data_IF_789629617025
#
_entry.id   IF_789629617025
#
_cell.length_a   1.000
_cell.length_b   1.000
_cell.length_c   1.000
_cell.angle_alpha   90.00
_cell.angle_beta   90.00
_cell.angle_gamma   90.00
#
_symmetry.space_group_name_H-M   'P 1'
#
loop_
_entity.id
_entity.type
_entity.pdbx_description
1 polymer ?
#
# COMPACT_ATOMS: atom_id res chain seq x y z
N UNK A 1 15.14 11.73 0.47
CA UNK A 1 15.81 10.71 1.67
C UNK A 1 15.04 9.56 1.03
N UNK A 2 15.38 8.56 1.41
CA UNK A 2 14.74 6.77 1.14
C UNK A 2 13.56 6.41 2.09
N UNK A 3 12.61 6.27 1.64
CA UNK A 3 11.19 6.01 1.99
C UNK A 3 11.23 4.96 3.39
N UNK A 4 11.10 4.96 4.34
CA UNK A 4 11.07 3.45 5.29
C UNK A 4 10.38 2.67 4.48
N UNK A 5 10.28 1.71 5.29
CA UNK A 5 9.29 0.54 4.90
C UNK A 5 9.38 -0.80 5.47
N UNK A 6 7.81 -0.82 6.28
CA UNK A 6 7.62 -1.65 6.87
C UNK A 6 6.69 -2.54 6.49
N UNK A 7 7.56 -4.16 6.95
CA UNK A 7 6.25 -5.10 6.54
C UNK A 7 5.88 -6.23 8.16
N UNK A 8 4.94 -6.55 8.32
CA UNK A 8 4.45 -7.50 9.26
C UNK A 8 3.26 -8.67 8.54
N UNK A 9 3.27 -9.76 9.20
CA UNK A 9 2.36 -10.56 9.55
C UNK A 9 1.18 -9.67 10.33
N UNK A 10 -0.11 -10.03 10.15
CA UNK A 10 -1.29 -9.50 11.39
C UNK A 10 -1.04 -9.90 12.85
N UNK A 11 -0.98 -9.07 13.43
CA UNK A 11 -1.15 -9.08 14.61
C UNK A 11 -1.65 -9.70 15.82
N UNK A 12 -1.83 -10.35 16.95
CA UNK A 12 -2.88 -10.40 17.69
C UNK A 12 -3.85 -9.44 18.53
N UNK A 13 -4.68 -9.40 18.77
CA UNK A 13 -5.54 -8.04 19.72
C UNK A 13 -4.16 -7.73 20.99
N UNK A 14 -3.60 -8.97 21.66
CA UNK A 14 -3.24 -8.31 22.89
C UNK A 14 -1.57 -8.03 22.39
N UNK A 15 -0.67 -8.22 20.93
CA UNK A 15 0.41 -7.94 20.55
C UNK A 15 0.09 -6.16 19.97
N UNK A 16 -1.27 -6.06 19.30
CA UNK A 16 -1.39 -4.67 19.15
C UNK A 16 -1.97 -3.40 20.24
N UNK A 17 -2.26 -4.24 20.62
CA UNK A 17 -3.36 -3.71 22.32
C UNK A 17 -2.20 -2.38 22.87
N UNK A 18 -0.98 -2.58 22.88
CA UNK A 18 0.28 -2.02 23.35
C UNK A 18 0.39 -0.60 22.38
N UNK A 19 -0.42 -0.74 21.14
CA UNK A 19 0.20 0.77 20.10
C UNK A 19 -1.16 1.07 19.55
N UNK A 20 -2.51 0.12 20.07
CA UNK A 20 -3.47 1.13 19.26
C UNK A 20 -4.40 2.06 20.38
N UNK A 21 -5.40 2.62 20.40
CA UNK A 21 -5.76 3.44 21.34
C UNK A 21 -7.31 2.72 21.51
N UNK A 22 -8.02 2.94 22.36
CA UNK A 22 -9.21 2.47 23.06
C UNK A 22 -10.44 2.92 22.22
N UNK A 23 -10.12 4.04 21.22
CA UNK A 23 -11.14 3.85 20.50
C UNK A 23 -10.96 3.38 18.80
N UNK A 24 -9.28 3.27 18.91
CA UNK A 24 -9.23 1.79 17.58
C UNK A 24 -9.44 0.73 18.24
N UNK A 25 -9.49 0.14 19.08
CA UNK A 25 -9.87 -1.56 19.23
C UNK A 25 -11.26 -1.48 19.39
N UNK A 26 -12.22 -0.26 20.03
CA UNK A 26 -13.72 -0.61 19.57
C UNK A 26 -13.69 0.13 18.21
N UNK A 27 -13.45 0.49 17.49
CA UNK A 27 -13.88 0.57 16.08
C UNK A 27 -13.41 -0.47 15.54
N UNK A 28 -12.28 -1.53 15.42
CA UNK A 28 -11.93 -2.45 15.19
C UNK A 28 -12.95 -3.33 15.39
N UNK A 29 -13.54 -3.44 16.66
CA UNK A 29 -14.76 -4.55 17.30
C UNK A 29 -15.92 -4.56 16.27
N UNK A 30 -16.24 -3.61 15.78
CA UNK A 30 -17.67 -3.53 14.99
C UNK A 30 -17.07 -4.01 13.30
N UNK A 31 -15.86 -4.64 13.25
CA UNK A 31 -15.49 -5.30 11.53
C UNK A 31 -16.30 -7.03 11.90
N UNK A 32 -17.41 -7.14 11.03
CA UNK A 32 -17.21 -8.73 11.13
C UNK A 32 -16.40 -9.52 10.77
N UNK A 33 -15.76 -9.12 10.10
CA UNK A 33 -14.43 -9.89 9.32
C UNK A 33 -13.26 -10.03 10.45
N UNK A 34 -12.59 -10.56 11.39
CA UNK A 34 -11.29 -11.16 12.12
C UNK A 34 -10.12 -10.45 11.22
N UNK A 35 -10.06 -10.83 10.17
CA UNK A 35 -8.70 -10.52 8.84
C UNK A 35 -8.89 -8.67 9.24
N UNK A 36 -10.09 -8.45 8.98
CA UNK A 36 -10.00 -6.89 8.81
C UNK A 36 -9.92 -5.74 10.13
N UNK A 37 -10.62 -6.45 11.26
CA UNK A 37 -9.93 -6.06 12.36
C UNK A 37 -8.31 -6.29 12.78
N UNK A 38 -7.76 -7.28 12.16
CA UNK A 38 -6.26 -7.51 12.56
C UNK A 38 -5.63 -6.85 11.34
N UNK A 39 -6.01 -6.66 10.83
CA UNK A 39 -5.32 -5.73 9.19
C UNK A 39 -5.48 -4.22 9.89
N UNK A 40 -6.71 -3.63 10.52
CA UNK A 40 -6.54 -2.78 10.40
C UNK A 40 -6.15 -1.92 12.02
N UNK A 41 -5.71 -2.65 13.18
CA UNK A 41 -5.29 -2.91 13.82
C UNK A 41 -3.52 -2.80 13.83
N UNK A 42 -3.14 -3.59 13.18
CA UNK A 42 -1.62 -3.98 12.83
C UNK A 42 -0.66 -2.69 12.27
N UNK A 43 -1.64 -2.40 11.02
CA UNK A 43 -0.92 -1.09 10.54
C UNK A 43 -1.01 -0.15 11.36
N UNK A 44 -1.74 0.45 12.08
CA UNK A 44 -1.40 1.15 13.26
C UNK A 44 -1.01 0.86 14.11
N UNK A 45 -0.04 -0.48 14.51
CA UNK A 45 0.62 -0.64 15.45
C UNK A 45 1.95 -0.41 15.21
N UNK A 46 1.70 -0.96 14.38
CA UNK A 46 3.64 -0.88 13.47
C UNK A 46 3.56 0.95 12.83
N UNK A 47 2.83 1.81 12.91
CA UNK A 47 2.84 3.35 12.61
C UNK A 47 3.51 3.68 13.85
N UNK A 48 2.59 3.66 15.00
CA UNK A 48 3.28 3.85 16.12
C UNK A 48 4.58 3.83 17.06
N UNK A 49 4.71 2.40 16.53
CA UNK A 49 5.79 1.47 17.14
C UNK A 49 6.70 1.42 16.19
N UNK A 50 7.25 2.29 15.30
CA UNK A 50 8.05 2.66 14.60
C UNK A 50 8.27 4.57 14.24
N UNK A 51 7.50 5.28 14.43
CA UNK A 51 7.26 6.65 14.33
C UNK A 51 7.03 7.23 16.02
N UNK A 52 6.74 6.48 17.09
CA UNK A 52 6.42 7.00 18.15
C UNK A 52 5.06 6.77 18.75
N UNK A 53 4.53 6.24 19.62
CA UNK A 53 3.70 5.65 20.78
C UNK A 53 1.90 6.95 20.64
N UNK A 54 2.89 8.31 20.71
CA UNK A 54 2.34 9.30 21.09
C UNK A 54 1.58 9.75 19.01
N UNK A 55 1.65 9.27 18.31
CA UNK A 55 1.23 9.32 16.77
C UNK A 55 -0.02 9.48 16.82
N UNK A 56 -0.49 10.80 16.42
CA UNK A 56 -1.99 10.86 15.80
C UNK A 56 -2.30 10.45 14.59
N UNK A 57 -3.49 9.20 14.49
CA UNK A 57 -4.19 8.82 13.02
C UNK A 57 -5.06 9.28 12.82
N UNK A 58 -5.42 10.05 11.57
CA UNK A 58 -6.51 10.33 10.86
C UNK A 58 -6.94 9.89 9.49
N UNK A 59 -7.92 10.91 8.91
CA UNK A 59 -7.56 10.19 7.40
C UNK A 59 -8.32 11.20 6.54
N UNK A 60 -7.67 11.79 5.87
CA UNK A 60 -7.96 12.84 4.62
C UNK A 60 -9.22 12.64 4.40
N UNK A 61 -9.74 13.57 2.99
CA UNK A 61 -11.03 13.84 2.72
C UNK A 61 -10.88 12.43 1.33
N UNK A 62 -9.59 11.98 0.91
CA UNK A 62 -10.04 10.81 -0.27
C UNK A 62 -10.25 9.35 0.62
N UNK A 63 -10.07 9.33 1.82
CA UNK A 63 -10.09 8.10 2.83
C UNK A 63 -8.76 7.42 3.07
N UNK A 64 -7.65 8.39 2.60
CA UNK A 64 -6.07 8.04 3.18
C UNK A 64 -5.63 8.45 4.10
N UNK A 65 -4.76 7.28 5.24
CA UNK A 65 -4.01 7.74 6.44
C UNK A 65 -3.92 8.81 6.54
N UNK A 66 -3.59 9.83 7.54
CA UNK A 66 -2.56 10.84 7.57
C UNK A 66 -2.22 11.09 8.81
N UNK A 67 -1.01 11.44 9.57
CA UNK A 67 -0.51 12.08 10.79
C UNK A 67 -1.39 12.68 11.04
N UNK A 68 -1.55 13.25 12.12
CA UNK A 68 -2.04 14.63 12.58
C UNK A 68 -0.72 15.09 13.82
N UNK A 69 0.16 14.97 14.01
CA UNK A 69 1.22 15.35 15.04
C UNK A 69 2.43 14.64 14.19
N UNK A 70 3.19 14.91 12.97
CA UNK A 70 4.07 14.19 12.67
C UNK A 70 4.04 15.00 10.95
N UNK A 71 4.87 15.67 10.57
CA UNK A 71 5.58 16.12 8.80
C UNK A 71 6.09 14.92 8.22
N UNK A 72 5.00 13.94 8.52
CA UNK A 72 5.33 12.71 7.97
C UNK A 72 4.38 12.11 6.85
N UNK A 73 4.61 11.81 5.55
CA UNK A 73 3.71 10.77 4.77
C UNK A 73 3.58 9.55 5.24
N UNK A 74 2.81 9.01 5.15
CA UNK A 74 2.17 7.32 5.15
C UNK A 74 1.57 6.70 4.04
N UNK A 75 1.68 5.71 3.43
CA UNK A 75 1.20 4.69 2.78
C UNK A 75 0.59 3.53 3.16
N UNK A 76 -0.32 3.11 3.65
CA UNK A 76 -0.15 1.59 3.63
C UNK A 76 -1.24 0.46 3.20
N UNK A 77 -0.72 -0.43 2.74
CA UNK A 77 -1.40 -1.49 2.36
C UNK A 77 -1.28 -2.93 2.77
N UNK A 78 -2.38 -3.63 1.93
CA UNK A 78 -2.49 -4.89 3.01
C UNK A 78 -3.37 -5.96 1.63
N UNK A 79 -2.28 -7.08 1.70
CA UNK A 79 -2.76 -8.72 1.32
C UNK A 79 -3.00 -9.74 2.34
N UNK A 80 -3.46 -10.89 1.65
CA UNK A 80 -3.58 -12.02 2.73
C UNK A 80 -2.30 -12.28 3.49
N UNK A 81 -2.43 -12.03 4.94
CA UNK A 81 -1.30 -12.49 5.79
C UNK A 81 -0.36 -11.43 5.65
N UNK A 82 -0.31 -10.41 4.91
CA UNK A 82 0.63 -9.23 5.07
C UNK A 82 0.04 -8.08 5.31
N UNK A 83 0.45 -6.76 6.12
CA UNK A 83 0.73 -5.51 6.32
C UNK A 83 1.94 -4.85 5.36
N UNK A 84 2.04 -3.59 4.73
CA UNK A 84 2.83 -2.81 4.50
C UNK A 84 2.61 -1.50 4.87
N UNK A 85 3.87 -0.77 5.12
CA UNK A 85 3.58 0.51 5.91
C UNK A 85 4.81 1.36 5.22
N UNK A 86 4.69 2.45 4.89
CA UNK A 86 5.96 3.10 4.07
C UNK A 86 5.47 4.83 4.86
N UNK A 87 6.63 5.11 4.90
CA UNK A 87 6.60 6.30 5.82
C UNK A 87 8.10 7.60 4.90
N UNK A 88 7.53 8.79 4.90
CA UNK A 88 8.77 9.56 4.07
C UNK A 88 8.14 11.00 4.52
N UNK A 89 9.40 11.57 5.15
CA UNK A 89 8.80 13.11 4.81
C UNK A 89 8.12 14.12 3.81
N UNK A 90 8.72 12.89 2.56
CA UNK A 90 7.63 13.68 1.46
C UNK A 90 6.69 12.59 0.94
N UNK A 91 5.91 12.87 0.21
CA UNK A 91 4.86 11.83 -0.35
C UNK A 91 5.35 10.75 -0.94
N UNK A 92 4.76 9.96 -0.27
CA UNK A 92 5.19 7.74 -0.14
C UNK A 92 3.95 7.58 -0.68
N UNK A 93 3.96 6.20 -1.49
CA UNK A 93 2.86 5.39 -1.41
C UNK A 93 3.42 3.68 -1.47
N UNK A 94 2.90 2.94 -1.21
CA UNK A 94 2.74 1.22 -1.33
C UNK A 94 1.90 0.49 -1.39
N UNK A 95 2.36 -0.50 -2.73
CA UNK A 95 1.49 -1.71 -1.95
C UNK A 95 2.01 -2.79 -2.08
N UNK A 96 1.38 -4.17 -1.79
CA UNK A 96 1.59 -5.04 -1.83
C UNK A 96 0.31 -6.35 -2.17
N UNK A 97 1.27 -7.30 -2.35
CA UNK A 97 0.30 -8.29 -3.22
C UNK A 97 0.90 -9.81 -3.20
N UNK A 98 -0.05 -10.88 -3.32
CA UNK A 98 0.60 -12.04 -2.87
C UNK A 98 0.87 -12.69 -4.78
N UNK A 99 2.37 -13.00 -4.32
CA UNK A 99 3.41 -13.59 -5.88
C UNK A 99 1.95 -15.09 -6.74
N UNK A 100 1.15 -15.33 -5.43
CA UNK A 100 0.32 -16.39 -5.71
C UNK A 100 -1.05 -16.12 -6.48
N UNK A 101 -1.30 -14.55 -6.13
CA UNK A 101 -2.45 -14.24 -6.87
C UNK A 101 -2.38 -14.54 -8.33
N UNK A 102 -3.02 -14.69 -8.79
CA UNK A 102 -3.56 -14.89 -10.51
C UNK A 102 -4.41 -13.74 -10.59
N UNK A 103 -3.37 -12.45 -11.59
CA UNK A 103 -3.88 -11.96 -12.15
C UNK A 103 -4.18 -11.57 -13.57
N UNK A 104 -3.98 -12.69 -14.08
CA UNK A 104 -3.71 -12.76 -15.70
C UNK A 104 -5.21 -12.68 -15.76
N UNK A 105 -6.40 -12.78 -15.12
CA UNK A 105 -7.91 -12.50 -15.50
C UNK A 105 -8.10 -11.07 -15.73
N UNK A 106 -7.34 -10.56 -15.06
CA UNK A 106 -8.20 -8.55 -15.18
C UNK A 106 -6.99 -8.10 -15.57
N UNK A 107 -5.84 -8.59 -16.04
CA UNK A 107 -4.69 -7.90 -17.14
C UNK A 107 -5.41 -7.10 -17.96
N UNK A 108 -6.13 -7.11 -18.99
CA UNK A 108 -6.85 -6.56 -19.94
C UNK A 108 -7.57 -5.25 -19.18
N UNK A 109 -7.54 -5.54 -18.09
CA UNK A 109 -8.30 -4.35 -17.34
C UNK A 109 -7.06 -2.94 -16.61
N UNK A 110 -6.20 -3.47 -16.99
CA UNK A 110 -5.16 -2.55 -16.50
C UNK A 110 -3.46 -2.60 -17.49
N UNK A 111 -3.51 -3.64 -18.01
CA UNK A 111 -2.13 -4.06 -18.78
C UNK A 111 -2.70 -3.67 -20.18
N UNK A 112 -1.28 -2.70 -20.43
CA UNK A 112 -1.30 -2.46 -22.36
C UNK A 112 -0.23 -3.39 -22.86
N UNK A 113 -0.42 -3.92 -24.11
CA UNK A 113 0.49 -4.15 -25.31
C UNK A 113 2.17 -3.98 -24.82
N UNK A 114 2.73 -2.35 -24.53
CA UNK A 114 3.64 -2.22 -24.66
C UNK A 114 3.95 -2.63 -22.75
N UNK A 115 3.31 -2.69 -22.06
CA UNK A 115 3.60 -3.37 -20.57
C UNK A 115 3.95 -4.81 -20.56
N UNK A 116 2.91 -5.45 -21.55
CA UNK A 116 3.32 -6.83 -21.71
C UNK A 116 4.73 -7.23 -22.07
N UNK A 117 5.12 -6.13 -22.83
CA UNK A 117 6.35 -6.44 -23.44
C UNK A 117 7.84 -5.95 -22.65
N UNK A 118 7.61 -5.54 -21.48
CA UNK A 118 8.21 -5.36 -20.53
C UNK A 118 9.00 -6.61 -20.17
N UNK A 119 8.66 -7.71 -20.12
CA UNK A 119 8.98 -8.98 -19.62
C UNK A 119 8.25 -10.17 -19.61
N UNK A 120 9.04 -11.12 -19.87
CA UNK A 120 8.52 -12.40 -20.16
C UNK A 120 8.20 -13.13 -18.32
N UNK A 121 8.45 -12.69 -17.38
CA UNK A 121 8.33 -12.95 -15.92
C UNK A 121 6.75 -13.09 -16.05
N UNK A 122 6.61 -14.35 -15.54
CA UNK A 122 5.31 -14.78 -15.20
C UNK A 122 4.45 -13.90 -14.11
N UNK A 123 5.24 -13.44 -13.05
CA UNK A 123 4.63 -12.23 -12.47
C UNK A 123 4.50 -10.49 -12.67
N UNK A 124 4.77 -10.56 -13.72
CA UNK A 124 4.88 -9.30 -14.98
C UNK A 124 3.33 -8.70 -14.49
N UNK A 125 2.61 -9.26 -14.75
CA UNK A 125 0.75 -8.66 -14.52
C UNK A 125 0.89 -8.34 -12.91
N UNK A 126 1.41 -9.28 -12.05
CA UNK A 126 1.21 -8.69 -10.74
C UNK A 126 2.30 -7.77 -10.01
N UNK A 127 3.34 -7.78 -10.92
CA UNK A 127 4.27 -6.50 -10.34
C UNK A 127 3.87 -4.91 -11.14
N UNK A 128 2.98 -5.25 -12.58
CA UNK A 128 2.34 -3.89 -13.21
C UNK A 128 1.24 -3.73 -12.25
N UNK A 129 0.49 -4.13 -11.45
CA UNK A 129 -0.67 -3.98 -11.01
C UNK A 129 -0.17 -3.48 -9.66
N UNK A 130 0.77 -3.68 -8.89
CA UNK A 130 1.17 -3.57 -7.91
C UNK A 130 2.11 -1.91 -7.84
N UNK A 131 2.56 -1.69 -9.09
CA UNK A 131 3.57 -0.20 -9.58
C UNK A 131 2.26 0.12 -10.00
N UNK A 132 0.84 0.19 -10.34
CA UNK A 132 -0.19 1.41 -10.76
C UNK A 132 -1.20 1.39 -9.49
N UNK A 133 -1.44 -0.13 -8.48
CA UNK A 133 -2.04 0.39 -7.28
C UNK A 133 -1.05 2.04 -6.53
N UNK A 134 -0.18 1.52 -6.98
CA UNK A 134 1.11 2.52 -5.64
C UNK A 134 1.38 4.25 -6.18
N UNK A 135 1.22 3.68 -7.61
CA UNK A 135 1.02 5.25 -7.99
C UNK A 135 -0.53 6.09 -8.35
N UNK A 136 -1.28 5.09 -8.39
CA UNK A 136 -3.02 5.61 -7.92
C UNK A 136 -3.07 6.42 -6.51
N UNK A 137 -2.34 5.27 -5.40
CA UNK A 137 -2.27 6.11 -3.96
C UNK A 137 -1.49 7.04 -3.95
N UNK A 138 -0.03 7.24 -4.50
CA UNK A 138 0.40 8.76 -4.71
C UNK A 138 0.16 9.82 -5.74
N UNK A 139 -0.50 9.33 -6.55
CA UNK A 139 -1.55 10.51 -7.55
C UNK A 139 -2.07 11.06 -6.36
N UNK A 140 -2.82 10.41 -5.00
CA UNK A 140 -4.04 10.57 -4.13
C UNK A 140 -5.16 11.74 -5.00
N UNK A 141 -5.60 11.32 -6.05
CA UNK A 141 -6.71 11.86 -6.33
C UNK A 141 -7.96 10.68 -6.94
N UNK A 142 -8.86 10.83 -7.18
CA UNK A 142 -9.86 9.45 -7.62
C UNK A 142 -10.03 9.92 -9.30
N UNK A 143 -10.61 8.88 -10.18
CA UNK A 143 -11.30 8.77 -11.02
C UNK A 143 -10.20 8.43 -12.45
N UNK A 144 -9.03 7.96 -12.17
CA UNK A 144 -7.70 7.47 -12.82
C UNK A 144 -7.88 6.30 -13.30
N UNK A 145 -7.75 6.34 -14.38
CA UNK A 145 -8.40 4.64 -15.19
C UNK A 145 -6.66 3.84 -15.56
N UNK A 146 -6.59 2.80 -14.44
CA UNK A 146 -4.95 1.78 -14.40
C UNK A 146 -4.77 1.65 -16.00
N UNK A 147 -5.33 1.43 -17.08
CA UNK A 147 -4.84 1.45 -18.44
C UNK A 147 -5.13 2.19 -19.23
N UNK A 148 -5.52 3.89 -18.93
CA UNK A 148 -5.37 4.77 -19.93
C UNK A 148 -4.62 5.78 -19.38
N UNK A 149 -4.66 5.69 -18.05
CA UNK A 149 -3.83 6.84 -17.80
C UNK A 149 -2.99 6.88 -16.46
N UNK A 150 -1.75 5.31 -16.14
CA UNK A 150 -1.03 5.19 -15.63
C UNK A 150 0.15 3.71 -16.41
N UNK A 151 0.82 4.41 -16.40
CA UNK A 151 1.88 3.69 -17.36
C UNK A 151 3.10 3.47 -16.72
N UNK A 152 3.67 2.00 -16.29
CA UNK A 152 5.08 1.53 -16.44
C UNK A 152 5.79 1.51 -17.51
N UNK A 153 6.66 2.61 -17.82
CA UNK A 153 7.31 2.33 -18.90
C UNK A 153 9.06 1.68 -18.82
N UNK A 154 9.65 1.31 -17.55
CA UNK A 154 9.94 0.56 -17.18
C UNK A 154 10.18 -0.34 -16.30
N UNK A 155 10.72 -2.04 -16.25
CA UNK A 155 11.05 -2.01 -14.99
C UNK A 155 12.59 -2.70 -14.58
N UNK A 156 13.20 -3.03 -14.05
CA UNK A 156 14.49 -3.51 -13.27
C UNK A 156 14.04 -4.32 -12.24
N UNK A 157 13.87 -5.89 -13.34
CA UNK A 157 14.02 -7.07 -12.03
C UNK A 157 15.12 -7.48 -11.40
N UNK A 158 16.13 -6.98 -11.85
CA UNK A 158 18.21 -7.58 -11.75
C UNK A 158 18.13 -6.50 -10.47
N UNK A 159 17.27 -5.65 -9.84
CA UNK A 159 18.09 -4.59 -9.03
C UNK A 159 17.06 -5.20 -7.46
N UNK A 160 16.09 -6.14 -7.69
CA UNK A 160 15.12 -6.59 -6.86
C UNK A 160 14.06 -5.61 -6.28
N UNK A 161 14.04 -4.06 -6.98
CA UNK A 161 13.14 -3.05 -6.86
C UNK A 161 12.60 -2.84 -8.43
N UNK A 162 11.09 -2.97 -8.38
CA UNK A 162 10.58 -2.35 -9.63
C UNK A 162 10.57 -0.66 -9.49
N UNK A 163 11.73 -0.14 -10.22
CA UNK A 163 11.69 0.77 -10.26
C UNK A 163 10.66 1.24 -11.77
N UNK A 164 10.10 1.93 -10.79
CA UNK A 164 8.47 2.41 -12.38
C UNK A 164 8.51 3.85 -12.32
N UNK A 165 8.73 4.14 -13.51
CA UNK A 165 8.28 5.47 -13.87
C UNK A 165 7.35 5.45 -14.84
N UNK A 166 6.53 6.47 -14.22
CA UNK A 166 5.16 6.64 -14.78
C UNK A 166 5.25 7.93 -15.18
N UNK A 167 4.12 8.64 -16.38
CA UNK A 167 4.74 9.67 -17.05
C UNK A 167 2.24 10.00 -16.78
N UNK A 168 2.01 10.71 -15.21
CA UNK A 168 1.11 11.01 -15.04
C UNK A 168 0.66 12.21 -16.17
N UNK A 169 -0.03 11.61 -17.27
CA UNK A 169 -0.70 13.09 -18.37
C UNK A 169 -1.51 13.80 -17.79
N UNK A 170 -1.62 15.18 -17.62
CA UNK A 170 -1.85 16.32 -17.19
C UNK A 170 -3.34 16.54 -17.77
#
# INVERSE_FOLDING_TARGET
MIPALWTSPPLTAEESARWTTSEERAAAAGFVSERRRAEFLTWRAVVRRELGDDVGIAYDALGAPVLTNRAVHISVAHCAGRIAVCASPERCAVDIEPATRDFRRAASRYLTPEEEALSDDPLLPGIVWCAKETLYKYAGRRELDFRRDLHVVRLDLAAGTPVSYTHLRA
#
